data_IF_168493473656
#
_entry.id   IF_168493473656
#
_cell.length_a   1.000
_cell.length_b   1.000
_cell.length_c   1.000
_cell.angle_alpha   90.00
_cell.angle_beta   90.00
_cell.angle_gamma   90.00
#
_symmetry.space_group_name_H-M   'P 1'
#
loop_
_entity.id
_entity.type
_entity.pdbx_description
1 polymer ?
#
# COMPACT_ATOMS: atom_id res chain seq x y z
N UNK A 1 -14.62 -30.69 14.20
CA UNK A 1 -14.59 -31.18 15.88
C UNK A 1 -13.09 -31.17 16.30
N UNK A 2 -12.41 -30.72 16.50
CA UNK A 2 -11.32 -30.29 16.96
C UNK A 2 -11.85 -31.36 18.71
N UNK A 3 -11.69 -32.13 19.29
CA UNK A 3 -12.16 -33.16 19.91
C UNK A 3 -12.74 -32.37 21.54
N UNK A 4 -14.27 -32.01 21.11
CA UNK A 4 -14.76 -31.49 22.60
C UNK A 4 -14.67 -32.67 23.24
N UNK A 5 -14.02 -32.64 24.34
CA UNK A 5 -13.72 -33.49 25.37
C UNK A 5 -15.35 -33.29 26.18
N UNK A 6 -15.97 -33.88 26.53
CA UNK A 6 -17.40 -34.05 27.25
C UNK A 6 -17.35 -33.17 28.31
N UNK A 7 -18.33 -32.55 29.00
CA UNK A 7 -17.98 -31.74 29.73
C UNK A 7 -17.38 -32.73 30.87
N UNK A 8 -16.75 -32.24 32.22
CA UNK A 8 -15.63 -33.19 33.22
C UNK A 8 -16.84 -33.51 33.61
N UNK A 9 -18.09 -33.75 34.18
CA UNK A 9 -19.06 -34.25 34.43
C UNK A 9 -19.61 -35.18 33.78
N UNK A 10 -19.95 -35.14 32.33
CA UNK A 10 -20.09 -36.14 31.22
C UNK A 10 -19.09 -37.13 31.07
N UNK A 11 -17.64 -37.41 31.42
CA UNK A 11 -16.67 -38.08 31.34
C UNK A 11 -16.57 -39.01 32.51
N UNK A 12 -16.80 -38.14 33.50
CA UNK A 12 -16.67 -39.02 35.16
C UNK A 12 -18.03 -40.22 35.23
N UNK A 13 -19.18 -40.01 34.68
CA UNK A 13 -20.58 -40.21 34.73
C UNK A 13 -20.15 -41.86 33.27
N UNK A 14 -19.57 -42.10 32.53
CA UNK A 14 -20.11 -43.20 31.22
C UNK A 14 -18.99 -44.60 31.95
N UNK A 15 -19.14 -45.45 31.11
CA UNK A 15 -18.75 -46.13 31.76
C UNK A 15 -17.14 -46.80 30.84
N UNK A 16 -16.52 -45.52 31.02
CA UNK A 16 -14.96 -45.14 30.56
C UNK A 16 -14.29 -46.97 31.28
N UNK A 17 -13.18 -46.86 30.95
CA UNK A 17 -12.24 -47.16 32.31
C UNK A 17 -11.54 -46.56 33.05
N UNK A 18 -10.82 -46.71 33.80
CA UNK A 18 -10.30 -45.51 35.00
C UNK A 18 -9.33 -44.62 34.45
N UNK A 19 -8.26 -45.74 33.38
CA UNK A 19 -7.36 -44.90 32.52
C UNK A 19 -7.74 -43.94 31.60
N UNK A 20 -8.98 -44.35 31.21
CA UNK A 20 -9.67 -43.27 30.11
C UNK A 20 -10.09 -42.24 30.61
N UNK A 21 -10.80 -42.41 31.78
CA UNK A 21 -11.10 -40.90 32.65
C UNK A 21 -9.65 -39.84 33.58
N UNK A 22 -9.06 -40.83 33.78
CA UNK A 22 -7.48 -39.97 34.61
C UNK A 22 -7.07 -39.13 32.92
N UNK A 23 -6.86 -39.98 31.76
CA UNK A 23 -6.16 -38.95 30.75
C UNK A 23 -7.32 -37.76 30.46
N UNK A 24 -8.17 -37.87 30.07
CA UNK A 24 -9.05 -36.88 30.09
C UNK A 24 -9.43 -35.89 31.18
N UNK A 25 -9.29 -35.62 32.23
CA UNK A 25 -8.81 -35.32 33.65
C UNK A 25 -7.74 -34.29 33.77
N UNK A 26 -6.85 -34.99 33.35
CA UNK A 26 -5.19 -34.30 32.87
C UNK A 26 -5.81 -33.32 31.67
N UNK A 27 -6.44 -33.38 30.67
CA UNK A 27 -6.83 -32.78 29.12
C UNK A 27 -7.42 -31.66 29.86
N UNK A 28 -8.38 -31.70 30.51
CA UNK A 28 -9.21 -30.76 31.29
C UNK A 28 -8.02 -29.74 32.26
N UNK A 29 -6.81 -30.17 33.21
CA UNK A 29 -6.26 -29.66 33.86
C UNK A 29 -5.34 -28.84 32.56
N UNK A 30 -4.93 -29.01 31.92
CA UNK A 30 -4.37 -28.71 30.72
C UNK A 30 -5.00 -27.15 30.13
N UNK A 31 -5.82 -27.76 29.51
CA UNK A 31 -7.38 -26.33 28.92
C UNK A 31 -7.35 -25.41 29.90
N UNK A 32 -7.35 -25.84 31.42
CA UNK A 32 -7.76 -24.59 31.99
C UNK A 32 -6.66 -23.81 32.51
N UNK A 33 -5.59 -24.38 32.27
CA UNK A 33 -4.01 -23.63 32.01
C UNK A 33 -3.54 -22.65 30.90
N UNK A 34 -4.05 -23.17 29.38
CA UNK A 34 -4.27 -22.29 28.69
C UNK A 34 -5.23 -20.91 28.83
N UNK A 35 -6.22 -21.72 29.68
CA UNK A 35 -7.15 -20.38 29.36
C UNK A 35 -7.03 -19.57 30.56
N UNK A 36 -6.29 -19.43 31.45
CA UNK A 36 -5.59 -18.93 32.76
C UNK A 36 -4.32 -18.27 31.75
N UNK A 37 -3.68 -18.90 31.51
CA UNK A 37 -2.22 -18.19 30.43
C UNK A 37 -3.17 -16.88 29.92
N UNK A 38 -4.15 -17.16 28.74
CA UNK A 38 -4.61 -16.86 27.73
C UNK A 38 -5.54 -15.56 28.38
N UNK A 39 -6.21 -15.61 29.62
CA UNK A 39 -6.89 -14.23 30.71
C UNK A 39 -5.32 -13.60 30.60
N UNK A 40 -4.02 -14.15 31.05
CA UNK A 40 -3.03 -13.19 31.49
C UNK A 40 -2.21 -12.17 29.88
N UNK A 41 -3.01 -12.89 28.96
CA UNK A 41 -2.70 -11.77 27.58
C UNK A 41 -3.06 -10.87 27.63
N UNK A 42 -4.06 -10.58 28.43
CA UNK A 42 -4.92 -9.07 29.05
C UNK A 42 -4.62 -8.33 29.96
N UNK A 43 -3.80 -8.55 30.70
CA UNK A 43 -3.55 -8.09 31.60
C UNK A 43 -2.07 -6.86 31.60
N UNK A 44 -2.77 -5.83 32.29
CA UNK A 44 -2.17 -4.64 32.77
C UNK A 44 -0.25 -3.99 32.16
N UNK A 45 0.25 -5.46 32.86
CA UNK A 45 1.72 -5.69 32.92
C UNK A 45 2.37 -6.35 31.53
N UNK A 46 2.86 -5.64 30.86
CA UNK A 46 3.49 -6.05 29.37
C UNK A 46 4.62 -7.61 29.68
N UNK A 47 5.33 -7.01 31.01
CA UNK A 47 6.16 -8.43 31.43
C UNK A 47 5.33 -9.62 31.61
N UNK A 48 4.15 -9.74 32.37
CA UNK A 48 3.22 -10.37 32.37
C UNK A 48 2.72 -10.89 31.23
N UNK A 49 2.12 -10.03 30.16
CA UNK A 49 1.53 -10.14 28.75
C UNK A 49 2.77 -11.22 27.96
N UNK A 50 4.03 -10.18 27.84
CA UNK A 50 4.94 -11.17 27.06
C UNK A 50 5.83 -12.82 27.47
N UNK A 51 5.94 -13.17 28.86
CA UNK A 51 5.72 -14.11 29.40
C UNK A 51 4.42 -15.00 29.29
N UNK A 52 3.24 -14.65 29.33
CA UNK A 52 2.38 -15.63 28.88
C UNK A 52 2.17 -16.57 27.60
N UNK A 53 2.60 -15.02 26.45
CA UNK A 53 2.88 -15.46 25.09
C UNK A 53 4.03 -16.27 25.02
N UNK A 54 5.26 -16.10 25.08
CA UNK A 54 6.15 -16.83 25.46
C UNK A 54 6.04 -18.20 25.41
N UNK A 55 4.66 -18.45 26.83
CA UNK A 55 4.94 -19.85 27.40
C UNK A 55 3.92 -20.43 26.96
N UNK A 56 2.45 -19.50 26.26
CA UNK A 56 1.84 -20.61 25.25
C UNK A 56 2.19 -21.12 23.74
N UNK A 57 3.63 -20.22 23.43
CA UNK A 57 3.83 -20.62 22.12
C UNK A 57 4.98 -21.63 22.59
N UNK A 58 5.51 -21.92 23.98
CA UNK A 58 6.34 -23.22 24.25
C UNK A 58 5.15 -24.82 24.16
N UNK A 59 4.04 -23.98 24.67
CA UNK A 59 3.10 -25.03 24.62
C UNK A 59 2.92 -25.72 23.48
N UNK A 60 2.56 -24.69 22.33
CA UNK A 60 2.65 -24.96 20.76
C UNK A 60 3.99 -25.53 20.25
N UNK A 61 5.12 -25.44 20.91
CA UNK A 61 6.27 -26.34 20.34
C UNK A 61 6.02 -27.79 20.79
N UNK A 62 5.79 -27.43 22.54
CA UNK A 62 6.04 -28.75 22.85
C UNK A 62 4.95 -29.83 22.07
N UNK A 63 3.55 -29.64 22.26
CA UNK A 63 2.51 -30.00 21.69
C UNK A 63 2.41 -30.53 20.15
N UNK A 64 2.94 -29.58 18.97
CA UNK A 64 3.34 -29.99 18.10
C UNK A 64 4.66 -31.21 17.95
N UNK A 65 5.62 -31.28 19.25
CA UNK A 65 6.50 -32.52 19.29
C UNK A 65 5.72 -33.99 19.73
N UNK A 66 4.46 -33.48 20.80
CA UNK A 66 4.54 -34.90 21.57
C UNK A 66 2.71 -34.25 21.83
N UNK A 67 2.18 -34.99 20.42
CA UNK A 67 0.66 -34.77 20.08
C UNK A 67 -0.05 -35.14 21.62
N UNK A 68 -1.07 -34.66 21.98
CA UNK A 68 -2.30 -34.93 23.34
C UNK A 68 -3.00 -36.41 22.43
N UNK A 69 -2.90 -36.67 21.37
CA UNK A 69 -4.20 -37.94 21.07
C UNK A 69 -3.02 -38.55 19.74
N UNK A 70 -2.33 -39.46 20.03
CA UNK A 70 -1.43 -40.21 18.98
C UNK A 70 -2.56 -40.74 18.19
N UNK A 71 -3.62 -40.93 18.36
CA UNK A 71 -4.72 -41.42 16.96
C UNK A 71 -5.38 -40.46 15.80
N UNK A 72 -5.28 -38.78 16.27
CA UNK A 72 -5.44 -37.72 15.58
C UNK A 72 -4.45 -37.42 14.60
N UNK A 73 -3.63 -37.79 14.88
CA UNK A 73 -2.41 -37.30 13.91
C UNK A 73 -2.19 -38.21 12.78
N UNK A 74 -2.37 -39.38 12.70
CA UNK A 74 -2.19 -40.79 11.71
C UNK A 74 -2.74 -40.53 9.82
N UNK A 75 -3.31 -38.98 9.94
CA UNK A 75 -4.14 -38.78 8.81
C UNK A 75 -4.18 -37.52 8.14
N UNK A 76 -3.87 -36.31 8.95
CA UNK A 76 -3.94 -35.35 7.39
C UNK A 76 -3.81 -34.20 8.19
N UNK A 77 -3.28 -33.74 9.58
CA UNK A 77 -2.84 -32.02 10.33
C UNK A 77 -2.49 -32.24 11.24
N UNK A 78 -0.93 -32.61 11.64
CA UNK A 78 -0.31 -32.25 12.85
C UNK A 78 0.22 -30.91 12.99
N UNK A 79 -0.86 -30.47 13.79
CA UNK A 79 -0.24 -29.05 14.38
C UNK A 79 -1.85 -28.51 15.72
N UNK A 80 -1.05 -28.00 16.41
CA UNK A 80 -1.72 -27.55 17.49
C UNK A 80 -2.72 -26.48 17.18
N UNK A 81 -3.39 -26.49 16.52
CA UNK A 81 -4.57 -25.61 15.49
C UNK A 81 -5.11 -24.06 16.78
N UNK A 82 -5.32 -25.36 17.86
CA UNK A 82 -6.48 -24.88 19.13
C UNK A 82 -5.81 -23.80 19.84
N UNK A 83 -5.11 -24.03 20.06
CA UNK A 83 -3.79 -23.50 21.79
C UNK A 83 -3.18 -22.23 20.07
N UNK A 84 -3.07 -22.07 19.02
CA UNK A 84 -2.59 -21.14 17.81
C UNK A 84 -3.28 -20.18 18.07
N UNK A 85 -5.19 -20.67 18.12
CA UNK A 85 -6.14 -19.49 17.69
C UNK A 85 -6.21 -18.99 19.34
N UNK A 86 -5.95 -19.59 19.79
CA UNK A 86 -5.71 -18.97 21.58
C UNK A 86 -5.12 -17.95 21.51
N UNK A 87 -3.84 -18.26 21.20
CA UNK A 87 -2.81 -17.33 21.34
C UNK A 87 -3.26 -16.09 20.08
N UNK A 88 -3.47 -16.33 18.74
CA UNK A 88 -3.73 -15.50 18.07
C UNK A 88 -4.80 -14.61 18.07
N UNK A 89 -6.30 -15.15 19.10
CA UNK A 89 -7.04 -14.25 19.44
C UNK A 89 -6.94 -13.02 20.50
N UNK A 90 -5.59 -13.60 21.68
CA UNK A 90 -4.92 -12.61 22.40
C UNK A 90 -4.01 -11.47 21.77
N UNK A 91 -3.54 -11.88 20.74
CA UNK A 91 -3.02 -10.92 19.90
C UNK A 91 -3.51 -9.99 19.18
N UNK A 92 -4.48 -9.91 19.18
CA UNK A 92 -6.00 -9.05 18.76
C UNK A 92 -7.07 -9.13 19.50
N UNK A 93 -6.79 -7.85 20.71
CA UNK A 93 -7.86 -7.76 21.45
C UNK A 93 -8.68 -6.71 20.67
N UNK A 94 -9.92 -6.17 21.02
CA UNK A 94 -10.95 -5.74 20.52
C UNK A 94 -10.34 -3.95 21.08
N UNK A 95 -10.42 -3.91 22.71
CA UNK A 95 -10.21 -2.47 23.19
C UNK A 95 -8.67 -2.10 23.23
N UNK A 96 -7.70 -2.68 23.13
CA UNK A 96 -6.18 -2.22 23.84
C UNK A 96 -5.65 -2.23 22.16
N UNK A 97 -4.87 -1.12 22.44
CA UNK A 97 -3.34 -1.67 21.63
C UNK A 97 -2.42 -3.09 21.66
N UNK A 98 -2.08 -3.83 21.09
CA UNK A 98 -1.40 -4.95 21.15
C UNK A 98 -0.07 -5.28 20.03
N UNK A 99 0.64 -3.78 19.39
CA UNK A 99 1.45 -3.57 18.51
C UNK A 99 2.82 -4.52 19.24
N UNK A 100 2.91 -3.93 20.37
CA UNK A 100 4.32 -4.61 21.03
C UNK A 100 4.43 -6.08 21.28
N UNK A 101 3.29 -6.71 21.60
CA UNK A 101 3.07 -8.08 21.95
C UNK A 101 3.55 -8.86 21.12
N UNK A 102 2.70 -8.17 19.30
CA UNK A 102 2.52 -8.80 17.82
C UNK A 102 4.14 -8.45 17.13
N UNK A 103 4.84 -7.44 17.77
CA UNK A 103 5.95 -7.24 17.35
C UNK A 103 6.92 -8.65 18.37
N UNK A 104 6.40 -8.39 19.00
CA UNK A 104 7.49 -10.58 20.05
C UNK A 104 7.26 -11.19 18.99
N UNK A 105 5.62 -11.43 19.07
CA UNK A 105 5.44 -12.44 18.47
C UNK A 105 6.03 -12.81 16.47
N UNK A 106 6.13 -11.48 16.43
CA UNK A 106 6.99 -11.79 15.06
C UNK A 106 8.33 -12.69 14.57
N UNK A 107 8.68 -13.09 15.54
CA UNK A 107 9.94 -13.73 16.00
C UNK A 107 9.68 -15.38 15.70
N UNK A 108 8.35 -15.95 15.85
CA UNK A 108 7.56 -17.33 15.66
C UNK A 108 7.02 -17.24 14.25
N UNK A 109 6.99 -16.13 13.26
CA UNK A 109 6.34 -16.24 12.18
C UNK A 109 7.92 -16.31 11.08
N UNK A 110 8.87 -16.78 11.59
CA UNK A 110 9.58 -16.97 10.67
C UNK A 110 9.34 -18.79 10.22
N UNK A 111 8.41 -19.03 11.01
CA UNK A 111 8.43 -20.62 10.83
C UNK A 111 7.12 -20.97 9.63
N UNK A 112 7.18 -21.44 8.47
CA UNK A 112 6.19 -21.55 7.70
C UNK A 112 4.62 -22.41 7.95
N UNK A 113 4.87 -23.14 8.70
CA UNK A 113 3.57 -23.73 9.05
C UNK A 113 2.69 -22.75 9.98
N UNK A 114 3.93 -21.96 10.94
CA UNK A 114 2.88 -21.02 12.07
C UNK A 114 2.52 -19.96 10.71
N UNK A 115 2.83 -19.46 10.32
CA UNK A 115 2.33 -18.44 9.48
C UNK A 115 1.16 -19.10 8.65
N UNK A 116 1.03 -20.30 8.14
CA UNK A 116 0.08 -20.61 7.74
C UNK A 116 -1.28 -20.69 8.63
N UNK A 117 -1.28 -21.18 9.74
CA UNK A 117 -2.20 -21.19 10.77
C UNK A 117 -2.75 -20.24 11.51
N UNK A 118 -1.55 -18.88 11.65
CA UNK A 118 -1.89 -17.96 11.48
C UNK A 118 -2.87 -17.40 11.10
N UNK A 119 -2.42 -17.40 9.58
CA UNK A 119 -3.51 -16.43 8.49
C UNK A 119 -4.69 -17.32 8.34
N UNK A 120 -4.95 -18.52 9.03
CA UNK A 120 -6.04 -18.90 8.97
C UNK A 120 -6.79 -18.74 10.37
N UNK A 121 -6.48 -18.59 11.37
CA UNK A 121 -6.96 -18.42 12.97
C UNK A 121 -7.55 -16.13 12.75
N UNK A 122 -6.35 -15.59 11.90
CA UNK A 122 -7.03 -14.49 11.83
C UNK A 122 -8.19 -14.50 11.10
N UNK A 123 -8.19 -14.84 9.69
CA UNK A 123 -9.39 -15.10 9.34
C UNK A 123 -10.52 -15.51 9.97
N UNK A 124 -10.62 -16.67 10.14
CA UNK A 124 -11.81 -16.77 11.10
C UNK A 124 -12.20 -16.13 12.39
N UNK A 125 -11.19 -15.50 12.89
CA UNK A 125 -11.36 -13.96 14.09
C UNK A 125 -11.97 -13.22 13.73
N UNK A 126 -11.71 -12.97 12.63
CA UNK A 126 -12.19 -11.48 12.10
C UNK A 126 -13.89 -11.96 11.17
N UNK A 127 -14.10 -13.01 10.73
CA UNK A 127 -15.33 -13.77 10.52
C UNK A 127 -16.03 -13.62 11.92
N UNK A 128 -16.11 -14.10 12.93
CA UNK A 128 -16.71 -14.50 13.84
C UNK A 128 -16.87 -12.45 14.92
N UNK A 129 -16.06 -11.98 14.94
CA UNK A 129 -15.70 -10.26 15.49
C UNK A 129 -16.97 -9.30 14.94
N UNK A 130 -16.34 -9.60 13.63
CA UNK A 130 -17.35 -8.37 12.62
C UNK A 130 -18.66 -9.25 12.48
N UNK A 131 -19.38 -10.34 12.76
CA UNK A 131 -20.64 -10.88 12.41
C UNK A 131 -21.35 -10.57 14.22
N UNK A 132 -20.17 -10.15 15.13
CA UNK A 132 -21.02 -10.25 16.83
C UNK A 132 -21.29 -8.27 16.70
N UNK A 133 -20.08 -7.72 16.16
CA UNK A 133 -20.72 -6.43 15.79
C UNK A 133 -20.79 -5.71 15.17
N UNK A 134 -21.85 -6.17 14.21
CA UNK A 134 -22.87 -5.81 13.03
C UNK A 134 -21.85 -5.22 12.35
N UNK A 135 -20.40 -5.19 11.55
CA UNK A 135 -19.96 -4.89 11.00
C UNK A 135 -19.24 -2.94 11.42
N UNK A 136 -19.69 -2.72 12.91
CA UNK A 136 -19.24 -1.62 13.01
C UNK A 136 -17.42 -1.26 13.16
N UNK A 137 -16.67 -0.23 12.55
CA UNK A 137 -15.26 0.17 13.20
C UNK A 137 -15.10 -0.06 14.49
N UNK A 138 -14.29 -0.50 14.38
CA UNK A 138 -13.34 -1.14 15.60
C UNK A 138 -11.86 -0.81 15.61
N UNK A 139 -11.44 0.78 15.85
CA UNK A 139 -10.10 0.97 14.86
C UNK A 139 -8.53 0.23 15.53
N UNK A 140 -9.38 -0.08 17.08
CA UNK A 140 -7.84 -0.58 17.88
C UNK A 140 -7.82 -2.06 17.51
N UNK A 141 -9.10 -2.91 17.21
CA UNK A 141 -9.11 -4.57 16.46
C UNK A 141 -8.52 -4.21 14.82
N UNK A 142 -8.78 -3.17 14.31
CA UNK A 142 -8.65 -3.08 13.05
C UNK A 142 -6.84 -2.67 12.75
N UNK A 143 -6.30 -2.46 13.79
CA UNK A 143 -5.08 -1.73 13.55
C UNK A 143 -4.11 -2.78 14.11
N UNK A 144 -4.44 -3.43 15.11
CA UNK A 144 -3.94 -5.09 15.63
C UNK A 144 -3.90 -6.15 14.52
N UNK A 145 -5.26 -6.40 13.89
CA UNK A 145 -5.07 -7.55 12.93
C UNK A 145 -4.33 -6.43 11.92
N UNK A 146 -4.32 -5.36 11.34
CA UNK A 146 -3.16 -4.89 10.50
C UNK A 146 -1.97 -5.21 10.76
N UNK A 147 -1.66 -4.61 11.80
CA UNK A 147 0.25 -4.84 12.27
C UNK A 147 0.58 -6.25 12.05
N UNK A 148 -0.33 -7.22 12.69
CA UNK A 148 -0.51 -8.92 12.39
C UNK A 148 -0.13 -8.87 11.09
N UNK A 149 -1.14 -8.72 10.27
CA UNK A 149 -1.45 -9.47 9.29
C UNK A 149 0.03 -8.71 7.73
N UNK A 150 0.43 -7.54 8.35
CA UNK A 150 1.63 -6.73 7.63
C UNK A 150 2.82 -7.18 7.95
N UNK A 151 2.61 -7.92 9.06
CA UNK A 151 3.95 -8.62 9.22
C UNK A 151 4.47 -10.04 8.48
N UNK A 152 3.37 -10.72 8.28
CA UNK A 152 3.61 -11.85 7.47
C UNK A 152 4.17 -11.49 5.88
N UNK A 153 5.46 -11.83 6.30
CA UNK A 153 6.23 -12.28 5.15
C UNK A 153 6.42 -13.04 4.04
N UNK A 154 5.82 -13.22 2.95
CA UNK A 154 5.02 -14.70 2.04
C UNK A 154 6.73 -14.79 1.07
N UNK A 155 7.07 -16.41 1.33
CA UNK A 155 8.36 -16.81 0.58
C UNK A 155 7.59 -17.03 -1.00
N UNK A 156 8.30 -16.29 -1.96
CA UNK A 156 8.39 -16.39 -3.31
C UNK A 156 8.44 -17.19 -4.25
N UNK A 157 9.42 -18.45 -3.81
CA UNK A 157 9.48 -19.40 -3.97
C UNK A 157 9.31 -20.85 -3.50
N UNK A 158 9.00 -22.04 -3.38
CA UNK A 158 8.48 -23.21 -2.69
C UNK A 158 10.07 -23.46 -1.78
N UNK A 159 10.66 -22.78 -2.56
CA UNK A 159 12.42 -23.48 -2.48
C UNK A 159 12.75 -22.92 -1.29
N UNK A 160 12.16 -22.10 -0.87
CA UNK A 160 12.16 -20.67 0.54
C UNK A 160 11.77 -21.24 1.17
N UNK A 161 10.89 -22.38 1.72
CA UNK A 161 9.49 -22.52 2.56
C UNK A 161 10.38 -23.85 2.92
N UNK A 162 11.60 -23.57 3.98
CA UNK A 162 12.47 -23.91 4.70
C UNK A 162 12.06 -24.47 6.20
N UNK A 163 11.70 -23.80 6.83
CA UNK A 163 11.74 -23.99 8.82
C UNK A 163 10.36 -24.13 8.53
N UNK A 164 10.12 -25.40 9.56
CA UNK A 164 8.94 -25.49 9.77
C UNK A 164 9.15 -25.79 10.97
N UNK A 165 8.22 -25.66 11.79
CA UNK A 165 7.78 -25.73 13.84
C UNK A 165 7.58 -27.22 14.02
N UNK A 166 7.16 -27.99 13.03
CA UNK A 166 6.22 -29.75 12.95
C UNK A 166 6.95 -30.36 11.92
N UNK A 167 8.52 -31.29 12.68
CA UNK A 167 9.05 -31.87 12.06
C UNK A 167 8.01 -33.42 11.23
N UNK A 168 7.80 -33.31 10.09
CA UNK A 168 7.00 -34.48 9.66
C UNK A 168 8.11 -35.18 8.21
N UNK A 169 7.62 -36.86 8.59
CA UNK A 169 8.68 -37.66 7.59
C UNK A 169 7.75 -37.38 5.86
N UNK A 170 6.61 -37.01 6.00
CA UNK A 170 6.10 -37.12 4.53
C UNK A 170 5.53 -35.68 4.27
N UNK A 171 6.76 -34.68 4.00
CA UNK A 171 7.06 -33.21 3.53
C UNK A 171 5.91 -33.38 2.14
N UNK A 172 5.64 -33.97 1.07
CA UNK A 172 5.26 -33.87 -0.02
C UNK A 172 3.86 -34.22 -0.22
N UNK A 173 3.13 -34.94 0.85
CA UNK A 173 1.71 -35.20 0.92
C UNK A 173 0.90 -33.60 1.46
N UNK A 174 2.16 -33.07 2.33
CA UNK A 174 1.53 -32.21 3.53
C UNK A 174 0.95 -30.74 2.59
N UNK A 175 -0.31 -30.64 3.10
CA UNK A 175 -0.78 -29.54 2.19
C UNK A 175 -0.24 -27.93 2.52
N UNK A 176 0.48 -28.09 3.72
CA UNK A 176 1.17 -26.88 4.83
C UNK A 176 2.42 -26.72 3.54
N UNK A 177 2.88 -27.91 2.86
CA UNK A 177 4.19 -27.49 2.79
C UNK A 177 4.26 -26.98 0.87
N UNK A 178 2.73 -26.81 0.51
CA UNK A 178 2.78 -26.18 -0.42
C UNK A 178 2.38 -24.77 -0.90
N UNK A 179 3.18 -24.13 -1.78
CA UNK A 179 3.27 -22.50 -2.00
C UNK A 179 1.71 -21.95 -2.15
N UNK A 180 0.77 -22.96 -2.77
CA UNK A 180 -0.17 -22.30 -3.44
C UNK A 180 -0.77 -22.40 -2.21
N UNK A 181 -0.95 -23.08 -1.35
CA UNK A 181 -1.74 -23.25 -0.82
C UNK A 181 -1.54 -22.05 0.21
N UNK A 182 -0.64 -21.47 0.98
CA UNK A 182 -0.16 -20.70 1.36
C UNK A 182 -0.87 -19.34 0.44
N UNK A 183 -0.75 -19.06 0.08
CA UNK A 183 -0.96 -17.84 -1.43
C UNK A 183 -2.66 -17.87 -1.35
N UNK A 184 -3.56 -19.27 -1.33
CA UNK A 184 -4.71 -19.28 -1.47
C UNK A 184 -5.24 -18.55 0.46
N UNK A 185 -4.08 -18.59 1.56
CA UNK A 185 -4.48 -18.89 2.72
C UNK A 185 -4.73 -17.04 3.40
N UNK A 186 -3.56 -16.33 2.13
CA UNK A 186 -2.85 -14.91 2.38
C UNK A 186 -4.25 -14.18 1.62
N UNK A 187 -4.46 -14.51 0.42
CA UNK A 187 -5.40 -14.14 -0.62
C UNK A 187 -6.70 -13.62 0.86
N UNK A 188 -7.20 -14.89 1.07
CA UNK A 188 -8.74 -15.17 1.58
C UNK A 188 -8.55 -14.14 3.36
N UNK A 189 -7.69 -14.19 3.76
CA UNK A 189 -6.94 -13.24 4.57
C UNK A 189 -7.22 -11.53 4.53
N UNK A 190 -6.29 -11.28 3.31
CA UNK A 190 -6.58 -9.74 2.84
C UNK A 190 -7.64 -9.63 2.53
N UNK A 191 -8.66 -10.48 1.71
CA UNK A 191 -10.17 -10.46 1.03
C UNK A 191 -10.80 -10.20 2.29
N UNK A 192 -10.98 -11.10 3.56
CA UNK A 192 -11.48 -11.25 4.51
C UNK A 192 -11.22 -9.59 5.38
N UNK A 193 -10.26 -9.59 5.46
CA UNK A 193 -10.36 -7.85 6.13
C UNK A 193 -10.42 -6.52 5.62
N UNK A 194 -10.28 -6.33 4.04
CA UNK A 194 -10.87 -5.33 3.35
C UNK A 194 -12.06 -5.48 2.81
N UNK A 195 -13.08 -6.73 3.16
CA UNK A 195 -14.64 -6.47 3.08
C UNK A 195 -15.04 -5.34 3.77
N UNK A 196 -14.26 -5.09 5.15
CA UNK A 196 -15.07 -4.26 6.08
C UNK A 196 -14.90 -2.85 5.96
N UNK A 197 -15.43 -1.93 6.72
CA UNK A 197 -15.46 -0.75 6.61
C UNK A 197 -13.65 -0.20 7.43
N UNK A 198 -12.70 0.37 6.67
CA UNK A 198 -11.33 0.82 7.27
C UNK A 198 -11.35 2.07 7.83
N UNK A 199 -10.95 2.60 8.49
CA UNK A 199 -10.57 3.61 9.23
C UNK A 199 -9.42 4.43 7.76
N UNK A 200 -9.74 5.64 7.84
CA UNK A 200 -8.99 6.60 6.62
C UNK A 200 -7.45 6.74 6.58
N UNK A 201 -6.27 6.10 7.73
CA UNK A 201 -5.42 5.94 8.15
C UNK A 201 -5.15 4.72 7.69
N UNK A 202 -5.68 3.62 7.96
CA UNK A 202 -5.65 2.35 7.89
C UNK A 202 -5.64 1.99 6.54
N UNK A 203 -6.45 2.40 5.32
CA UNK A 203 -6.72 2.66 4.33
C UNK A 203 -5.81 3.36 3.49
N UNK A 204 -4.94 4.11 3.82
CA UNK A 204 -3.77 4.81 3.26
C UNK A 204 -2.60 3.96 3.56
N UNK A 205 -2.33 3.39 4.45
CA UNK A 205 -1.31 2.29 4.85
C UNK A 205 -1.37 1.03 4.28
N UNK A 206 -2.85 0.65 4.18
CA UNK A 206 -3.03 -1.22 3.04
C UNK A 206 -2.38 -0.01 1.59
N UNK A 207 -2.80 0.71 0.88
CA UNK A 207 -2.50 1.29 -0.42
C UNK A 207 -0.94 1.36 -0.47
N UNK A 208 -0.22 1.90 0.60
CA UNK A 208 0.99 2.37 0.59
C UNK A 208 1.99 0.77 0.06
N UNK A 209 1.59 -0.47 0.84
CA UNK A 209 2.28 -1.48 0.60
C UNK A 209 1.45 -2.47 -0.58
N UNK A 210 0.50 -2.77 -1.19
CA UNK A 210 -0.89 -2.82 -1.78
C UNK A 210 0.34 -3.87 -2.59
N UNK A 211 0.82 -2.84 -3.88
CA UNK A 211 1.74 -3.44 -4.85
C UNK A 211 2.85 -3.93 -4.96
N UNK A 212 3.40 -4.00 -4.11
CA UNK A 212 4.64 -4.37 -3.34
C UNK A 212 4.36 -5.47 -2.63
N UNK A 213 3.53 -5.95 -1.37
CA UNK A 213 3.67 -6.76 -0.68
C UNK A 213 2.58 -7.32 -0.68
N UNK A 214 1.53 -6.86 -1.31
CA UNK A 214 0.11 -8.02 -1.57
C UNK A 214 -0.44 -8.15 -2.55
N UNK A 215 -0.17 -7.53 -3.94
CA UNK A 215 -0.37 -8.14 -4.93
C UNK A 215 0.32 -9.42 -5.56
N UNK A 216 1.90 -9.70 -5.21
CA UNK A 216 2.65 -9.98 -5.84
C UNK A 216 2.34 -11.80 -5.07
N UNK A 217 1.94 -12.04 -3.76
CA UNK A 217 1.19 -12.97 -3.33
C UNK A 217 -0.10 -13.54 -3.15
N UNK A 218 -0.82 -13.14 -4.26
CA UNK A 218 -2.06 -13.49 -4.11
C UNK A 218 -2.30 -14.62 -5.31
N UNK A 219 -2.95 -15.35 -5.57
CA UNK A 219 -3.33 -16.05 -6.69
C UNK A 219 -3.99 -15.47 -7.72
N UNK A 220 -5.18 -14.40 -7.50
CA UNK A 220 -6.03 -13.89 -8.53
C UNK A 220 -5.71 -12.54 -7.90
N UNK A 221 -4.85 -11.96 -8.33
CA UNK A 221 -4.84 -10.54 -8.23
C UNK A 221 -5.99 -9.41 -8.59
N UNK A 222 -6.89 -9.87 -9.61
CA UNK A 222 -7.76 -9.29 -10.10
C UNK A 222 -9.06 -8.97 -9.25
N UNK A 223 -9.29 -9.88 -8.05
CA UNK A 223 -10.39 -10.13 -7.03
C UNK A 223 -10.01 -8.39 -6.08
N UNK A 224 -9.09 -7.55 -6.04
CA UNK A 224 -8.32 -6.28 -5.51
C UNK A 224 -9.22 -5.40 -6.41
N UNK A 225 -9.97 -5.83 -7.57
CA UNK A 225 -10.18 -4.62 -8.71
C UNK A 225 -11.53 -3.77 -7.97
N UNK A 226 -12.55 -4.10 -7.24
CA UNK A 226 -13.42 -3.35 -7.15
C UNK A 226 -13.16 -2.63 -5.78
N UNK A 227 -12.68 -3.11 -4.85
CA UNK A 227 -11.46 -2.26 -3.63
C UNK A 227 -11.28 -0.94 -4.08
N UNK A 228 -10.03 -1.33 -5.58
CA UNK A 228 -9.58 -0.33 -6.04
C UNK A 228 -9.86 0.68 -6.86
N UNK A 229 -11.41 0.18 -7.66
CA UNK A 229 -11.86 0.94 -8.04
C UNK A 229 -12.43 2.01 -7.12
N UNK A 230 -13.13 1.09 -6.31
CA UNK A 230 -13.84 2.24 -4.77
C UNK A 230 -12.75 3.42 -4.45
N UNK A 231 -11.45 2.63 -3.90
CA UNK A 231 -10.55 3.49 -3.91
C UNK A 231 -9.80 4.64 -4.10
N UNK A 232 -9.81 4.66 -5.69
CA UNK A 232 -9.91 5.13 -6.68
C UNK A 232 -10.92 6.33 -7.00
N UNK A 233 -12.17 6.06 -6.72
CA UNK A 233 -12.99 6.44 -6.72
C UNK A 233 -13.02 7.92 -5.28
N UNK A 234 -12.79 7.48 -4.55
CA UNK A 234 -12.65 8.51 -3.23
C UNK A 234 -11.70 10.09 -3.07
N UNK A 235 -10.83 10.36 -3.88
CA UNK A 235 -10.28 11.35 -4.57
C UNK A 235 -9.59 11.32 -3.67
N UNK A 236 -8.62 12.36 -3.76
CA UNK A 236 -7.17 13.17 -2.87
C UNK A 236 -5.82 12.48 -3.01
N UNK A 237 -5.76 12.37 -1.68
CA UNK A 237 -4.67 11.32 -1.57
C UNK A 237 -4.63 9.66 -2.01
N UNK A 238 -5.83 9.49 -1.59
CA UNK A 238 -6.72 7.72 -1.33
C UNK A 238 -6.33 7.18 -2.68
N UNK A 239 -6.97 8.12 -3.95
CA UNK A 239 -6.78 7.75 -5.37
C UNK A 239 -5.61 7.47 -6.27
N UNK A 240 -4.51 8.96 -5.58
CA UNK A 240 -3.78 8.59 -5.77
C UNK A 240 -2.66 7.06 -5.22
N UNK A 241 -2.54 6.64 -4.21
CA UNK A 241 -1.98 5.22 -3.57
C UNK A 241 -2.70 4.46 -4.34
N UNK A 242 -4.05 4.53 -4.65
CA UNK A 242 -4.67 3.32 -5.12
C UNK A 242 -3.85 3.29 -6.80
N UNK A 243 -3.84 4.26 -7.54
CA UNK A 243 -3.51 4.12 -8.82
C UNK A 243 -2.15 3.04 -9.06
N UNK A 244 -1.14 2.76 -8.39
CA UNK A 244 -0.24 2.23 -7.99
C UNK A 244 -0.59 0.57 -8.56
N UNK A 245 -1.46 0.38 -7.35
CA UNK A 245 -2.48 -1.01 -7.54
C UNK A 245 -3.07 -1.51 -8.95
N UNK A 246 -3.76 -0.28 -9.45
CA UNK A 246 -4.49 -0.49 -10.74
C UNK A 246 -3.51 -0.45 -11.77
N UNK A 247 -2.63 0.11 -11.89
CA UNK A 247 -1.29 0.21 -12.60
C UNK A 247 -0.82 -1.94 -12.71
N UNK A 248 -0.28 -2.22 -11.52
CA UNK A 248 -0.29 -3.28 -11.41
C UNK A 248 -0.92 -4.44 -12.48
N UNK A 249 -2.28 -4.17 -12.24
CA UNK A 249 -3.55 -5.07 -12.46
C UNK A 249 -4.12 -5.11 -13.91
N UNK A 250 -3.45 -3.46 -14.36
CA UNK A 250 -3.97 -3.39 -15.97
C UNK A 250 -2.67 -4.02 -16.85
N UNK A 251 -1.16 -3.40 -16.10
CA UNK A 251 -0.27 -4.18 -16.94
C UNK A 251 0.28 -5.93 -16.87
N UNK A 252 0.31 -6.12 -15.59
CA UNK A 252 0.55 -7.42 -15.47
C UNK A 252 -0.24 -8.82 -15.50
N UNK A 253 -1.53 -8.28 -15.15
CA UNK A 253 -2.98 -8.96 -15.06
C UNK A 253 -3.93 -8.86 -16.74
N UNK A 254 -3.54 -8.00 -17.59
CA UNK A 254 -4.49 -7.10 -18.47
C UNK A 254 -5.68 -6.86 -18.53
N UNK A 255 -5.90 -6.08 -17.09
CA UNK A 255 -6.93 -5.76 -16.96
C UNK A 255 -7.24 -4.34 -17.53
N UNK A 256 -8.72 -4.68 -17.76
CA UNK A 256 -9.49 -3.65 -18.67
C UNK A 256 -10.08 -2.66 -17.67
N UNK A 257 -9.44 -1.13 -17.59
CA UNK A 257 -10.47 0.16 -17.14
C UNK A 257 -11.08 1.06 -17.52
N UNK A 258 -12.48 0.77 -18.18
CA UNK A 258 -12.62 2.02 -18.72
C UNK A 258 -12.77 3.63 -18.15
N UNK A 259 -12.30 4.34 -19.23
CA UNK A 259 -12.50 5.56 -18.96
C UNK A 259 -10.85 6.19 -17.81
N UNK A 260 -9.70 5.14 -18.29
CA UNK A 260 -8.83 4.72 -16.91
C UNK A 260 -8.01 6.94 -17.38
N UNK A 261 -8.11 6.81 -18.53
CA UNK A 261 -6.87 8.42 -18.54
C UNK A 261 -7.91 9.97 -18.76
N UNK A 262 -9.46 9.52 -18.97
CA UNK A 262 -9.97 10.53 -18.09
C UNK A 262 -10.02 10.25 -16.18
N UNK A 263 -10.16 9.53 -15.56
CA UNK A 263 -9.96 9.68 -14.35
C UNK A 263 -8.49 10.08 -13.74
N UNK A 264 -7.49 9.92 -15.04
CA UNK A 264 -5.81 10.29 -14.61
C UNK A 264 -5.63 12.00 -15.00
N UNK A 265 -6.55 12.57 -15.51
CA UNK A 265 -6.75 13.83 -15.95
C UNK A 265 -7.54 14.42 -14.73
N UNK A 266 -8.51 13.98 -14.19
CA UNK A 266 -8.87 14.60 -13.04
C UNK A 266 -8.21 14.52 -11.93
N UNK A 267 -7.89 13.65 -11.99
CA UNK A 267 -6.49 13.37 -10.27
C UNK A 267 -5.49 14.89 -10.06
N UNK A 268 -5.18 15.72 -11.85
CA UNK A 268 -4.75 16.21 -11.91
C UNK A 268 -5.40 17.99 -11.90
N UNK A 269 -5.36 18.01 -10.08
CA UNK A 269 -5.90 19.25 -9.24
C UNK A 269 -4.65 19.79 -8.71
N UNK A 270 -5.09 21.38 -8.53
CA UNK A 270 -4.28 22.06 -7.50
C UNK A 270 -3.51 21.69 -6.47
N UNK A 271 -3.88 20.48 -6.00
CA UNK A 271 -3.23 19.95 -4.96
C UNK A 271 -1.94 18.94 -5.43
N UNK A 272 -2.25 18.90 -6.35
CA UNK A 272 -1.19 17.56 -6.99
C UNK A 272 0.20 17.58 -6.74
N UNK A 273 0.90 18.93 -7.06
CA UNK A 273 2.11 20.08 -6.37
C UNK A 273 2.30 19.84 -4.78
N UNK A 274 1.69 19.52 -4.24
CA UNK A 274 1.68 20.00 -2.69
C UNK A 274 1.20 18.31 -1.38
N UNK A 275 0.97 17.54 -2.57
CA UNK A 275 1.25 15.99 -2.15
C UNK A 275 2.32 15.53 -1.51
N UNK A 276 2.22 14.43 -0.96
CA UNK A 276 2.98 13.73 -0.30
C UNK A 276 3.51 12.74 -1.16
N UNK A 277 2.40 12.23 -1.89
CA UNK A 277 2.91 11.53 -2.96
C UNK A 277 2.56 11.27 -4.11
N UNK A 278 3.05 12.79 -4.37
CA UNK A 278 3.41 13.46 -5.71
C UNK A 278 4.73 12.54 -6.62
N UNK A 279 5.68 12.03 -6.18
CA UNK A 279 6.56 11.24 -6.92
C UNK A 279 6.14 10.04 -7.55
N UNK A 280 5.37 9.25 -6.50
CA UNK A 280 4.66 8.52 -7.34
C UNK A 280 3.74 8.21 -7.83
N UNK A 281 3.02 9.25 -8.08
CA UNK A 281 2.09 9.77 -9.00
C UNK A 281 2.48 9.96 -10.41
N UNK A 282 3.60 10.79 -10.55
CA UNK A 282 4.38 11.60 -11.74
C UNK A 282 5.17 10.31 -12.44
N UNK A 283 5.85 9.73 -11.45
CA UNK A 283 6.36 8.08 -11.85
C UNK A 283 5.46 7.66 -12.90
N UNK A 284 4.10 6.84 -12.69
CA UNK A 284 3.35 6.31 -12.86
C UNK A 284 2.87 6.91 -14.57
N UNK A 285 2.65 8.35 -14.44
CA UNK A 285 2.25 9.46 -15.26
C UNK A 285 3.01 9.42 -16.05
N UNK A 286 4.26 9.38 -16.26
CA UNK A 286 5.35 9.17 -17.18
C UNK A 286 4.90 7.65 -18.16
N UNK A 287 4.69 6.70 -16.99
CA UNK A 287 4.48 5.64 -17.89
C UNK A 287 3.35 5.28 -18.33
N UNK A 288 2.43 5.81 -17.84
CA UNK A 288 1.22 5.91 -18.78
C UNK A 288 1.13 6.59 -20.08
N UNK A 289 1.66 7.91 -19.79
CA UNK A 289 2.35 9.05 -21.08
C UNK A 289 2.89 8.67 -22.18
N UNK A 290 4.21 7.44 -22.01
CA UNK A 290 4.99 7.02 -22.59
C UNK A 290 4.64 6.12 -23.67
N UNK A 291 3.10 5.76 -23.75
CA UNK A 291 2.76 4.80 -24.57
C UNK A 291 1.93 5.98 -26.03
N UNK A 292 2.81 5.02 -26.91
CA UNK A 292 2.48 5.15 -28.39
C UNK A 292 1.48 5.51 -29.15
N UNK A 293 0.48 5.11 -28.42
CA UNK A 293 -1.22 4.55 -29.12
C UNK A 293 -1.79 5.89 -28.74
N UNK A 294 -1.19 6.82 -27.77
CA UNK A 294 -2.32 8.08 -27.35
C UNK A 294 -2.37 9.10 -28.62
N UNK A 295 -3.65 9.47 -28.41
CA UNK A 295 -4.50 10.50 -29.39
C UNK A 295 -3.67 11.58 -29.02
N UNK A 296 -3.54 12.90 -30.08
CA UNK A 296 -2.84 13.91 -29.77
C UNK A 296 -3.37 14.60 -28.93
N UNK A 297 -4.93 14.81 -28.45
CA UNK A 297 -5.81 15.74 -28.01
C UNK A 297 -5.73 15.42 -26.72
N UNK A 298 -5.47 14.26 -26.20
CA UNK A 298 -5.45 13.46 -25.09
C UNK A 298 -3.86 14.18 -24.52
N UNK A 299 -2.91 13.36 -25.29
CA UNK A 299 -1.60 14.14 -24.27
C UNK A 299 -1.52 15.98 -24.40
N UNK A 300 -2.02 16.53 -24.79
CA UNK A 300 -2.27 18.00 -24.90
C UNK A 300 -3.21 18.55 -24.06
N UNK A 301 -4.02 17.83 -24.05
CA UNK A 301 -4.63 18.14 -22.80
C UNK A 301 -4.13 17.96 -21.14
N UNK A 302 -3.22 16.82 -21.26
CA UNK A 302 -2.36 16.67 -20.27
C UNK A 302 -1.40 17.85 -20.04
N UNK A 303 -0.82 18.04 -21.05
CA UNK A 303 0.57 19.15 -21.07
C UNK A 303 -0.16 20.78 -20.96
N UNK A 304 -1.08 20.86 -21.11
CA UNK A 304 -2.19 22.30 -21.11
C UNK A 304 -2.61 22.20 -19.30
N UNK A 305 -2.91 21.67 -18.87
CA UNK A 305 -3.70 21.23 -17.60
C UNK A 305 -2.78 21.28 -16.47
N UNK A 306 -1.17 20.89 -16.65
CA UNK A 306 -0.07 20.76 -16.24
C UNK A 306 0.19 22.02 -16.06
N UNK A 307 0.39 22.89 -17.33
CA UNK A 307 1.05 23.98 -17.46
C UNK A 307 0.48 25.08 -17.27
N UNK A 308 -1.05 24.94 -16.53
CA UNK A 308 -1.99 25.57 -15.85
C UNK A 308 -1.85 25.60 -14.22
N UNK A 309 -1.57 24.29 -13.72
CA UNK A 309 -1.22 23.90 -12.53
C UNK A 309 -0.11 24.71 -12.11
N UNK A 310 0.93 24.62 -12.82
CA UNK A 310 2.17 24.67 -12.93
C UNK A 310 2.30 26.63 -12.39
N UNK A 311 1.60 27.18 -12.61
CA UNK A 311 1.40 28.42 -12.23
C UNK A 311 1.74 29.29 -10.83
N UNK A 312 0.93 27.90 -9.68
CA UNK A 312 0.56 28.11 -9.01
C UNK A 312 1.91 27.04 -7.41
N UNK A 313 2.75 26.13 -8.76
CA UNK A 313 3.21 24.89 -8.03
C UNK A 313 4.58 25.74 -7.42
N UNK A 314 5.49 25.22 -6.41
CA UNK A 314 6.26 25.39 -5.91
C UNK A 314 7.43 24.91 -6.77
N UNK A 315 8.53 25.84 -6.58
CA UNK A 315 9.93 25.85 -7.22
C UNK A 315 10.71 24.21 -7.67
N UNK A 316 10.32 23.54 -6.30
CA UNK A 316 10.48 22.53 -6.50
C UNK A 316 9.76 20.74 -7.58
N UNK A 317 9.13 21.64 -7.27
CA UNK A 317 7.78 20.73 -8.38
C UNK A 317 8.00 21.05 -9.95
N UNK A 318 8.09 22.33 -9.96
CA UNK A 318 8.28 23.50 -11.32
C UNK A 318 9.77 22.68 -12.37
N UNK A 319 10.63 22.27 -11.28
CA UNK A 319 11.58 21.75 -12.02
C UNK A 319 11.74 20.44 -12.53
N UNK A 320 10.65 19.61 -11.46
CA UNK A 320 10.04 18.29 -12.05
C UNK A 320 8.98 18.50 -13.34
N UNK A 321 8.58 19.12 -13.26
CA UNK A 321 7.12 19.34 -14.21
C UNK A 321 7.37 19.87 -15.56
N UNK A 322 8.27 21.13 -15.48
CA UNK A 322 8.71 21.25 -16.70
C UNK A 322 9.41 20.30 -17.66
N UNK A 323 10.45 19.46 -17.02
CA UNK A 323 11.26 18.34 -17.80
C UNK A 323 10.28 17.25 -18.47
N UNK A 324 9.12 16.95 -17.43
CA UNK A 324 8.50 16.00 -17.71
C UNK A 324 7.39 16.57 -18.83
N UNK A 325 7.19 17.60 -18.81
CA UNK A 325 6.32 18.43 -20.48
C UNK A 325 6.95 18.38 -21.53
N UNK A 326 8.17 18.63 -21.46
CA UNK A 326 9.08 18.82 -22.31
C UNK A 326 9.03 17.22 -22.81
N UNK A 327 9.62 16.31 -22.32
CA UNK A 327 9.76 15.11 -22.60
C UNK A 327 7.92 14.59 -23.22
N UNK A 328 6.75 14.68 -22.90
CA UNK A 328 5.47 14.99 -23.38
C UNK A 328 5.35 15.38 -24.86
N UNK A 329 6.21 16.65 -25.33
CA UNK A 329 6.18 17.66 -26.44
C UNK A 329 7.44 16.41 -27.15
N UNK A 330 8.50 16.13 -26.46
CA UNK A 330 9.14 14.70 -27.62
C UNK A 330 8.70 14.04 -27.86
N UNK A 331 7.88 13.02 -26.98
CA UNK A 331 7.19 12.20 -27.48
C UNK A 331 6.38 12.09 -28.52
N UNK A 332 5.40 13.40 -28.39
CA UNK A 332 4.05 13.83 -29.22
C UNK A 332 4.46 15.23 -29.78
N UNK A 333 5.25 14.69 -30.88
CA UNK A 333 5.18 15.91 -31.93
C UNK A 333 4.21 16.46 -32.25
N UNK A 334 2.75 16.08 -32.89
CA UNK A 334 1.84 16.86 -32.95
C UNK A 334 1.53 17.73 -32.08
N UNK A 335 1.60 17.05 -30.74
CA UNK A 335 1.51 18.50 -29.53
C UNK A 335 2.22 19.45 -29.71
N UNK A 336 3.07 20.20 -30.25
CA UNK A 336 4.23 21.03 -30.79
C UNK A 336 3.31 22.15 -31.44
N UNK A 337 2.37 21.84 -31.67
CA UNK A 337 1.40 23.00 -31.87
C UNK A 337 0.90 23.90 -31.21
N UNK A 338 0.92 23.68 -29.21
CA UNK A 338 0.67 24.57 -28.54
C UNK A 338 1.97 25.49 -28.01
N UNK A 339 3.11 25.16 -28.94
CA UNK A 339 4.45 26.16 -28.71
C UNK A 339 4.28 26.79 -29.75
N UNK A 340 4.21 26.54 -30.87
CA UNK A 340 4.50 27.46 -32.27
C UNK A 340 2.99 26.91 -33.34
N UNK A 341 2.43 27.96 -33.65
CA UNK A 341 1.49 27.92 -34.39
C UNK A 341 1.95 29.15 -35.99
N UNK A 342 2.34 28.64 -36.97
CA UNK A 342 2.90 29.14 -37.97
C UNK A 342 1.92 29.79 -39.17
N UNK A 343 0.12 28.64 -38.83
CA UNK A 343 -0.64 28.93 -39.89
C UNK A 343 -2.02 29.14 -38.99
N UNK A 344 -2.11 29.26 -37.62
CA UNK A 344 -3.13 29.37 -36.46
C UNK A 344 -3.25 31.19 -36.74
N UNK A 345 -4.25 31.34 -36.21
CA UNK A 345 -5.16 32.85 -36.07
C UNK A 345 -3.97 33.53 -35.42
N UNK A 346 -3.56 35.04 -35.94
CA UNK A 346 -2.94 36.03 -35.40
C UNK A 346 -2.99 36.62 -34.16
N UNK A 347 -3.99 37.18 -33.73
CA UNK A 347 -4.46 37.23 -32.07
C UNK A 347 -5.91 35.86 -31.64
N UNK A 348 -5.37 35.47 -30.68
CA UNK A 348 -6.40 34.20 -30.08
C UNK A 348 -7.04 35.59 -28.99
N UNK A 349 -8.23 36.55 -29.29
CA UNK A 349 -8.36 37.04 -27.67
C UNK A 349 -9.13 36.19 -26.21
N UNK A 350 -9.04 35.34 -26.69
CA UNK A 350 -9.62 34.12 -25.31
C UNK A 350 -9.00 32.97 -26.07
N UNK A 351 -8.17 32.50 -24.47
CA UNK A 351 -7.83 30.82 -24.62
C UNK A 351 -9.13 29.72 -24.76
N UNK A 352 -9.31 29.35 -25.71
CA UNK A 352 -10.06 28.28 -26.13
C UNK A 352 -10.50 27.34 -24.96
N UNK A 353 -9.35 26.67 -23.90
CA UNK A 353 -9.36 25.74 -23.31
C UNK A 353 -9.99 26.36 -22.14
N UNK A 354 -10.35 24.75 -22.08
CA UNK A 354 -11.28 24.67 -20.89
C UNK A 354 -10.75 24.07 -19.20
N UNK A 355 -10.51 24.51 -18.74
CA UNK A 355 -10.00 23.87 -17.33
C UNK A 355 -10.87 22.69 -16.40
N UNK A 356 -12.12 22.79 -16.49
CA UNK A 356 -13.13 22.66 -15.84
C UNK A 356 -14.13 21.29 -16.34
N UNK A 357 -13.40 20.93 -17.45
CA UNK A 357 -13.61 19.66 -18.40
C UNK A 357 -12.72 18.29 -17.44
N UNK A 358 -14.02 17.39 -17.04
CA UNK A 358 -13.19 16.09 -16.84
C UNK A 358 -12.89 15.41 -18.02
N UNK A 359 -13.61 15.45 -19.49
CA UNK A 359 -13.08 15.06 -20.12
C UNK A 359 -11.55 15.20 -20.86
N UNK A 360 -10.64 14.76 -21.36
CA UNK A 360 -9.96 15.54 -22.26
C UNK A 360 -10.17 15.69 -23.57
N UNK A 361 -10.79 14.88 -24.19
CA UNK A 361 -11.64 15.48 -25.64
C UNK A 361 -11.86 16.65 -25.91
N UNK A 362 -12.69 16.85 -24.76
CA UNK A 362 -13.56 18.22 -24.62
C UNK A 362 -13.05 19.34 -23.77
N UNK A 363 -11.48 19.52 -23.23
CA UNK A 363 -11.16 20.36 -23.10
C UNK A 363 -10.35 21.52 -23.89
N UNK A 364 -10.53 21.36 -25.21
CA UNK A 364 -9.93 21.98 -26.43
C UNK A 364 -8.95 22.04 -26.14
N UNK A 365 -7.84 21.43 -25.80
CA UNK A 365 -6.27 21.95 -25.41
C UNK A 365 -5.97 22.29 -26.65
N UNK A 366 -5.69 21.26 -27.51
CA UNK A 366 -5.37 21.08 -29.31
C UNK A 366 -5.38 22.37 -29.88
N UNK A 367 -6.59 23.21 -29.41
CA UNK A 367 -6.89 24.64 -29.90
C UNK A 367 -6.64 25.74 -29.11
N UNK A 368 -5.55 25.55 -27.99
CA UNK A 368 -4.31 26.57 -26.88
C UNK A 368 -3.81 27.14 -27.29
N UNK A 369 -2.78 27.53 -26.82
CA UNK A 369 -1.39 27.49 -26.45
C UNK A 369 -0.56 27.61 -25.00
N UNK A 370 0.77 27.48 -24.67
CA UNK A 370 1.29 27.31 -23.61
C UNK A 370 1.64 28.97 -22.59
N UNK A 371 0.90 29.00 -22.32
CA UNK A 371 1.38 30.88 -22.55
C UNK A 371 2.12 31.00 -21.18
N UNK A 372 1.83 29.42 -20.17
CA UNK A 372 2.01 29.62 -18.78
C UNK A 372 3.57 29.02 -18.34
N UNK A 373 4.04 28.37 -19.41
CA UNK A 373 5.06 28.35 -19.23
C UNK A 373 6.15 28.87 -20.00
N UNK A 374 5.50 29.88 -20.80
CA UNK A 374 6.21 31.26 -21.48
C UNK A 374 6.49 32.02 -20.47
N UNK A 375 4.88 32.16 -19.09
CA UNK A 375 5.14 33.02 -17.87
C UNK A 375 6.38 32.85 -16.67
N UNK A 376 6.97 31.09 -17.00
CA UNK A 376 7.49 30.83 -16.16
C UNK A 376 9.57 31.34 -16.23
N UNK A 377 9.24 31.67 -17.67
CA UNK A 377 10.79 32.04 -18.20
C UNK A 377 11.31 33.13 -17.42
N UNK A 378 10.08 34.00 -16.55
CA UNK A 378 10.85 34.93 -15.55
C UNK A 378 10.30 34.75 -14.08
N UNK A 379 10.52 33.35 -13.85
CA UNK A 379 10.75 33.02 -12.23
C UNK A 379 11.42 33.55 -11.68
N UNK A 380 11.36 33.88 -10.47
CA UNK A 380 12.47 34.04 -9.29
C UNK A 380 13.73 33.57 -9.40
N UNK A 381 13.39 32.08 -9.46
CA UNK A 381 14.53 30.82 -9.18
C UNK A 381 14.95 30.78 -10.20
N UNK A 382 16.19 30.88 -10.25
CA UNK A 382 17.11 30.89 -11.61
C UNK A 382 16.75 29.64 -12.33
N UNK A 383 16.93 28.31 -11.58
CA UNK A 383 17.00 27.16 -12.40
C UNK A 383 15.55 26.91 -13.07
N UNK A 384 14.25 27.28 -12.53
CA UNK A 384 13.04 26.95 -13.10
C UNK A 384 13.32 28.26 -14.42
N UNK A 385 13.75 29.24 -14.37
CA UNK A 385 13.77 30.19 -15.69
C UNK A 385 14.73 29.50 -16.51
N UNK A 386 15.66 28.89 -16.45
CA UNK A 386 16.81 28.18 -17.32
C UNK A 386 15.91 27.18 -17.86
N UNK A 387 14.73 25.83 -17.51
CA UNK A 387 14.20 24.59 -17.59
C UNK A 387 12.87 25.01 -18.45
N UNK A 388 12.11 26.41 -17.95
CA UNK A 388 11.16 26.99 -18.80
C UNK A 388 12.35 27.64 -20.29
N UNK A 389 13.34 28.04 -20.33
CA UNK A 389 13.46 28.76 -21.37
C UNK A 389 13.83 27.54 -22.21
N UNK A 390 14.20 26.32 -21.56
CA UNK A 390 14.36 25.14 -22.70
C UNK A 390 13.31 24.85 -23.98
N UNK A 391 12.03 25.35 -23.52
CA UNK A 391 11.16 25.05 -24.36
C UNK A 391 10.81 26.41 -25.81
N UNK A 392 11.78 27.53 -25.61
CA UNK A 392 11.99 28.02 -26.44
C UNK A 392 12.85 27.62 -27.70
N UNK A 393 14.02 27.05 -27.32
CA UNK A 393 15.15 26.55 -28.25
C UNK A 393 14.16 25.02 -28.78
N UNK A 394 15.45 24.87 -30.34
CA UNK A 394 14.88 23.42 -30.65
C UNK A 394 15.04 22.20 -29.69
N UNK A 395 13.21 21.61 -29.26
CA UNK A 395 14.27 20.21 -28.14
C UNK A 395 14.70 19.31 -28.98
N UNK A 396 15.92 19.17 -28.09
CA UNK A 396 16.50 17.90 -28.71
C UNK A 396 15.55 16.26 -28.70
N UNK A 397 16.02 15.75 -29.58
CA UNK A 397 15.65 13.85 -29.44
C UNK A 397 15.06 13.22 -28.31
N UNK A 398 16.57 13.75 -27.53
CA UNK A 398 17.05 13.04 -25.86
C UNK A 398 15.85 13.10 -25.19
N UNK A 399 15.31 12.46 -24.31
CA UNK A 399 14.48 12.53 -23.25
C UNK A 399 15.70 13.21 -22.14
N UNK A 400 14.73 14.00 -21.04
CA UNK A 400 15.59 14.44 -19.66
C UNK A 400 14.81 13.23 -18.90
N UNK A 401 16.41 12.55 -17.91
CA UNK A 401 15.75 11.96 -16.74
C UNK A 401 15.11 12.24 -15.92
N UNK A 402 13.89 12.13 -15.57
CA UNK A 402 13.20 12.70 -14.18
C UNK A 402 13.06 12.31 -12.75
N UNK A 403 13.99 10.95 -13.09
CA UNK A 403 14.00 10.13 -12.03
C UNK A 403 14.38 10.92 -10.35
N UNK A 404 15.42 11.35 -10.66
CA UNK A 404 16.27 12.21 -9.50
C UNK A 404 15.16 13.41 -9.36
N UNK A 405 14.58 13.79 -9.78
CA UNK A 405 13.66 15.25 -9.68
C UNK A 405 12.62 15.08 -8.72
N UNK A 406 12.12 13.72 -9.25
CA UNK A 406 10.66 12.95 -8.20
C UNK A 406 10.39 13.81 -6.51
N UNK A 407 11.76 12.84 -6.60
CA UNK A 407 11.61 13.28 -4.78
C UNK A 407 12.16 14.94 -4.01
N UNK A 408 12.56 15.57 -4.93
CA UNK A 408 13.04 16.75 -4.57
C UNK A 408 12.56 17.77 -3.80
N UNK A 409 12.94 18.31 -2.45
CA UNK A 409 12.40 18.75 -1.63
C UNK A 409 12.87 20.36 -1.41
N UNK A 410 11.86 21.22 -1.21
CA UNK A 410 12.72 22.55 -0.82
C UNK A 410 13.76 22.84 0.02
N UNK A 411 13.85 21.75 1.43
CA UNK A 411 14.94 21.59 1.75
C UNK A 411 15.95 21.26 1.51
N UNK A 412 16.06 19.91 0.35
CA UNK A 412 17.16 19.72 -0.49
C UNK A 412 17.73 21.18 -1.49
N UNK A 413 16.51 21.63 -1.94
CA UNK A 413 17.05 22.85 -3.00
C UNK A 413 18.31 23.80 -1.99
N UNK A 414 17.21 24.05 -0.73
CA UNK A 414 18.19 25.21 0.01
C UNK A 414 19.66 24.63 0.51
N UNK A 415 19.57 23.42 0.55
CA UNK A 415 20.83 22.90 1.18
C UNK A 415 21.77 22.59 0.19
N UNK A 416 21.11 22.59 -1.23
CA UNK A 416 22.18 22.43 -2.48
C UNK A 416 22.82 24.03 -2.93
N UNK A 417 22.33 25.26 -2.84
CA UNK A 417 22.47 26.49 -2.69
C UNK A 417 23.25 27.00 -1.95
N UNK A 418 22.93 26.67 -0.05
CA UNK A 418 24.17 26.89 0.71
C UNK A 418 25.63 26.56 0.33
N UNK A 419 25.84 25.01 -0.52
CA UNK A 419 26.99 24.56 -0.66
C UNK A 419 27.64 24.84 -1.95
N UNK A 420 26.86 25.88 -2.84
CA UNK A 420 27.65 26.54 -3.80
C UNK A 420 28.25 27.31 -3.05
N UNK A 421 29.73 27.47 -3.38
CA UNK A 421 30.53 28.43 -2.98
C UNK A 421 30.52 29.41 -4.46
N UNK A 422 29.87 31.15 -3.70
CA UNK A 422 29.89 31.78 -4.77
C UNK A 422 31.28 33.04 -4.71
N UNK A 423 31.44 33.08 -5.75
CA UNK A 423 33.28 33.77 -5.94
C UNK A 423 32.88 34.95 -6.21
N UNK A 424 31.45 35.89 -5.95
CA UNK A 424 31.06 36.93 -6.24
C UNK A 424 29.87 37.09 -5.05
N UNK A 425 30.88 38.81 -4.21
CA UNK A 425 30.12 39.22 -2.79
C UNK A 425 28.94 40.13 -3.74
N UNK A 426 27.32 39.90 -2.82
CA UNK A 426 26.90 40.31 -4.20
C UNK A 426 26.32 41.94 -2.71
N UNK A 427 26.98 43.10 -3.91
CA UNK A 427 26.69 44.38 -3.29
C UNK A 427 25.88 45.01 -4.21
N UNK A 428 24.73 45.48 -3.22
CA UNK A 428 23.44 46.25 -3.93
C UNK A 428 23.53 47.23 -3.46
N UNK A 429 23.73 48.77 -4.64
CA UNK A 429 23.66 50.11 -4.05
C UNK A 429 22.61 50.40 -4.83
N UNK A 430 21.65 50.81 -3.84
CA UNK A 430 20.24 51.60 -4.00
C UNK A 430 20.71 53.15 -2.98
N UNK A 431 20.63 53.83 -3.88
CA UNK A 431 20.63 55.28 -3.02
C UNK A 431 19.24 55.98 -3.15
N UNK A 432 18.83 55.76 -1.40
CA UNK A 432 18.00 56.45 -1.05
C UNK A 432 17.44 57.49 -1.46
N UNK A 433 16.90 57.62 -2.74
CA UNK A 433 16.02 59.22 -2.95
C UNK A 433 14.98 59.60 -1.63
N UNK A 434 15.56 60.07 -0.82
CA UNK A 434 14.37 61.01 -0.21
C UNK A 434 14.01 62.37 -1.05
N UNK A 435 12.36 62.05 -1.26
CA UNK A 435 11.29 62.54 -1.77
C UNK A 435 11.26 64.03 -0.78
N UNK A 436 12.15 64.76 -1.51
CA UNK A 436 12.01 66.07 -1.23
C UNK A 436 10.36 66.59 -0.92
N UNK A 437 10.15 66.89 0.11
CA UNK A 437 8.69 68.04 0.35
C UNK A 437 9.04 69.22 -0.68
#
# INVERSE_FOLDING_TARGET
MGGSLPAEEDVLSGNSSAEDKYKAWMRHRYNDCVECLSELLGHDSFRVKESSLCTLMKFVELEAECPLVAEQWKGSIAFPHHLLKVVVNGLIPIHEDASLLISRFQEYMEFDDVRYFVMKAVTESIGQVMQKTKERPLPFYQQNVFSLISSINMPNKERDMVKFMVKQDKREEWKVSKLQTHKQAFERMWLTFLKYQLPSGLYKKVLVILHDSILPHMNEPTLMIDFLTVAYGVGGAISLLALNGLFILIHQHNLEYPDFYKKLYSLLDPSIYHVKYRARFFHLADLFLSSSHLPAYLVAAFIKRLSRLALTAPPEALLMVIPFICNLFRRHPACKVLMHRPNGPQDLSEDPYIMEQEEPSESRALESSVWEIQSLQNHYHPDVAHAAAILKQSLSEIEDDISGLLELSASELFDKEIKKTSANVPLEFEQVRAHGS
#
